data_IF_523274552740
#
_entry.id   IF_523274552740
#
_cell.length_a   1.000
_cell.length_b   1.000
_cell.length_c   1.000
_cell.angle_alpha   90.00
_cell.angle_beta   90.00
_cell.angle_gamma   90.00
#
_symmetry.space_group_name_H-M   'P 1'
#
loop_
_entity.id
_entity.type
_entity.pdbx_description
1 polymer ?
#
# COMPACT_ATOMS: atom_id res chain seq x y z
N UNK A 1 -4.21 25.43 13.14
CA UNK A 1 -4.16 24.74 12.33
C UNK A 1 -3.83 24.49 12.02
N UNK A 2 -3.32 23.97 11.76
CA UNK A 2 -2.61 23.06 11.32
C UNK A 2 -3.04 21.99 10.68
N UNK A 3 -3.44 22.13 10.54
CA UNK A 3 -4.05 21.08 9.94
C UNK A 3 -3.96 21.25 8.89
N UNK A 4 -4.19 22.39 8.72
CA UNK A 4 -4.54 22.38 7.64
C UNK A 4 -3.51 21.94 7.11
N UNK A 5 -2.44 22.18 6.65
CA UNK A 5 -1.04 22.20 6.28
C UNK A 5 -1.02 20.93 5.43
N UNK A 6 -1.52 20.18 6.51
CA UNK A 6 -1.50 18.96 5.78
C UNK A 6 -1.84 18.77 4.80
N UNK A 7 -3.00 19.45 4.94
CA UNK A 7 -4.06 18.90 3.40
C UNK A 7 -3.11 19.29 2.21
N UNK A 8 -2.53 20.24 2.36
CA UNK A 8 -2.12 20.57 1.31
C UNK A 8 -1.46 19.55 0.84
N UNK A 9 -0.77 19.04 1.36
CA UNK A 9 0.09 18.50 0.45
C UNK A 9 -0.18 17.96 -0.53
N UNK A 10 -0.84 17.35 -0.50
CA UNK A 10 -0.79 16.26 -0.89
C UNK A 10 -1.33 16.66 -2.67
N UNK A 11 -1.80 17.24 -2.56
CA UNK A 11 -2.40 17.49 -3.51
C UNK A 11 -1.59 17.49 -5.04
N UNK A 12 -0.94 17.86 -4.20
CA UNK A 12 -0.61 18.23 -5.98
C UNK A 12 0.43 16.94 -6.06
N UNK A 13 0.73 16.18 -5.34
CA UNK A 13 1.29 15.06 -5.65
C UNK A 13 0.09 14.58 -5.78
N UNK A 14 -0.72 14.73 -5.81
CA UNK A 14 -1.99 13.95 -6.03
C UNK A 14 -1.88 12.44 -6.48
N UNK A 15 -1.55 11.87 -7.49
CA UNK A 15 -1.77 11.27 -7.86
C UNK A 15 -0.22 10.16 -7.57
N UNK A 16 -0.17 8.97 -7.26
CA UNK A 16 1.47 8.48 -6.75
C UNK A 16 1.68 7.82 -8.46
N UNK A 17 2.59 7.73 -8.69
CA UNK A 17 3.42 6.94 -9.85
C UNK A 17 2.90 5.59 -10.33
N UNK A 18 3.21 4.98 -10.63
CA UNK A 18 3.18 3.57 -11.16
C UNK A 18 4.10 2.94 -10.50
N UNK A 19 5.62 3.09 -10.26
CA UNK A 19 6.71 2.94 -9.59
C UNK A 19 6.43 3.04 -8.48
N UNK A 20 5.69 4.06 -7.74
CA UNK A 20 5.75 4.18 -5.92
C UNK A 20 5.04 3.56 -5.92
N UNK A 21 3.65 3.11 -6.39
CA UNK A 21 2.62 1.89 -5.82
C UNK A 21 3.32 0.74 -6.31
N UNK A 22 4.41 0.21 -7.25
CA UNK A 22 4.72 -0.99 -7.38
C UNK A 22 6.11 -1.29 -5.92
N UNK A 23 6.54 -0.36 -5.71
CA UNK A 23 7.25 -0.59 -4.49
C UNK A 23 7.03 -0.74 -3.13
N UNK A 24 5.68 0.42 -3.26
CA UNK A 24 4.64 -0.16 -1.82
C UNK A 24 3.99 -1.59 -2.22
N UNK A 25 4.33 -2.36 -2.91
CA UNK A 25 3.36 -3.18 -2.94
C UNK A 25 4.56 -4.60 -2.72
N UNK A 26 5.70 -3.95 -3.45
CA UNK A 26 6.86 -4.80 -3.27
C UNK A 26 7.18 -5.45 -1.30
N UNK A 27 7.04 -3.93 -0.79
CA UNK A 27 7.00 -3.91 0.70
C UNK A 27 6.17 -4.36 1.45
N UNK A 28 4.63 -4.43 1.25
CA UNK A 28 4.13 -4.90 1.97
C UNK A 28 3.79 -6.44 1.55
N UNK A 29 4.26 -6.89 0.42
CA UNK A 29 4.50 -8.20 0.01
C UNK A 29 5.54 -9.30 0.83
N UNK A 30 6.59 -8.80 1.13
CA UNK A 30 7.66 -9.10 1.73
C UNK A 30 7.18 -9.14 3.52
N UNK A 31 6.65 -7.89 3.72
CA UNK A 31 6.13 -8.12 5.63
C UNK A 31 5.34 -9.13 5.35
N UNK A 32 4.09 -9.27 4.70
CA UNK A 32 3.58 -10.63 4.57
C UNK A 32 4.56 -11.90 3.97
N UNK A 33 5.71 -11.71 3.46
CA UNK A 33 5.90 -12.70 3.95
C UNK A 33 6.88 -13.65 5.40
N UNK A 34 7.03 -12.60 5.22
CA UNK A 34 7.67 -12.18 6.87
C UNK A 34 6.87 -13.12 8.24
N UNK A 35 5.24 -12.44 7.57
CA UNK A 35 4.41 -12.92 8.34
C UNK A 35 4.16 -14.34 8.81
N UNK A 36 4.30 -14.78 7.45
CA UNK A 36 3.77 -16.45 7.21
C UNK A 36 4.48 -17.09 7.56
N UNK A 37 6.01 -16.63 7.29
CA UNK A 37 7.09 -18.02 7.89
C UNK A 37 6.86 -17.86 9.45
N UNK A 38 6.57 -17.08 9.69
CA UNK A 38 6.13 -17.03 11.27
C UNK A 38 5.21 -18.31 12.10
N UNK A 39 5.70 -19.57 13.04
CA UNK A 39 4.81 -20.60 13.15
C UNK A 39 3.77 -20.20 13.93
N UNK A 40 3.63 -18.68 14.70
CA UNK A 40 2.69 -18.92 15.62
C UNK A 40 2.77 -17.09 15.21
N UNK A 41 1.52 -16.21 15.06
CA UNK A 41 1.00 -15.03 14.70
C UNK A 41 0.59 -14.57 16.13
N UNK A 42 0.75 -13.15 17.03
CA UNK A 42 0.42 -12.87 17.98
C UNK A 42 -1.01 -11.97 17.23
N UNK A 43 -2.15 -12.11 18.27
CA UNK A 43 -3.27 -11.36 17.42
C UNK A 43 -2.86 -9.87 16.81
N UNK A 44 -2.18 -9.35 17.35
CA UNK A 44 -1.60 -8.31 16.50
C UNK A 44 -0.74 -8.48 14.96
N UNK A 45 0.01 -9.47 15.33
CA UNK A 45 0.54 -9.71 13.83
C UNK A 45 -0.65 -10.50 13.03
N UNK A 46 -1.96 -11.22 13.57
CA UNK A 46 -2.49 -11.28 12.73
C UNK A 46 -3.53 -10.25 12.09
N UNK A 47 -4.00 -9.21 12.85
CA UNK A 47 -4.25 -8.00 12.39
C UNK A 47 -3.35 -7.50 11.23
N UNK A 48 -2.41 -7.19 11.25
CA UNK A 48 -1.10 -6.65 10.21
C UNK A 48 -1.50 -8.04 9.03
N UNK A 49 -1.55 -8.96 9.11
CA UNK A 49 -1.70 -9.40 7.95
C UNK A 49 -3.15 -9.55 7.28
N UNK A 50 -3.79 -9.29 7.68
CA UNK A 50 -5.25 -9.01 7.28
C UNK A 50 -5.00 -7.52 6.69
N UNK A 51 -4.89 -6.57 7.28
CA UNK A 51 -4.42 -5.33 6.65
C UNK A 51 -3.83 -5.30 5.56
N UNK A 52 -2.63 -5.75 5.37
CA UNK A 52 -1.48 -5.82 4.48
C UNK A 52 -2.27 -6.48 3.31
N UNK A 53 -3.00 -7.54 3.49
CA UNK A 53 -3.32 -8.32 2.15
C UNK A 53 -4.59 -7.25 1.71
N UNK A 54 -5.33 -6.66 2.53
CA UNK A 54 -6.12 -5.73 2.12
C UNK A 54 -5.45 -3.83 1.49
N UNK A 55 -3.90 -4.40 1.80
CA UNK A 55 -3.85 -3.22 0.93
C UNK A 55 -2.73 -3.39 -0.13
N UNK A 56 -2.14 -4.71 -0.41
CA UNK A 56 -1.59 -5.20 -1.55
C UNK A 56 -3.10 -5.39 -2.58
N UNK A 57 -4.13 -5.80 -2.41
CA UNK A 57 -4.87 -6.03 -3.13
C UNK A 57 -5.76 -4.74 -3.48
N UNK A 58 -5.58 -3.25 -2.68
CA UNK A 58 -5.51 -2.03 -3.34
C UNK A 58 -4.83 -1.44 -3.69
N UNK A 59 -3.17 -1.50 -3.50
CA UNK A 59 -2.39 -1.00 -4.97
C UNK A 59 -2.49 -1.74 -5.52
N UNK A 60 -2.84 -3.16 -6.22
CA UNK A 60 -3.06 -4.00 -7.03
C UNK A 60 -4.13 -3.04 -8.00
N UNK A 61 -5.04 -3.06 -7.46
CA UNK A 61 -6.23 -2.44 -8.30
C UNK A 61 -5.77 -0.98 -8.99
N UNK A 62 -5.24 -0.03 -8.14
CA UNK A 62 -4.78 1.01 -8.40
C UNK A 62 -3.69 0.89 -9.88
N UNK A 63 -2.76 -0.30 -9.54
CA UNK A 63 -1.76 -0.42 -10.37
C UNK A 63 -2.37 -0.74 -12.23
N UNK A 64 -3.58 -1.37 -11.59
CA UNK A 64 -4.29 -1.64 -12.84
C UNK A 64 -5.29 -0.79 -13.61
N UNK A 65 -5.65 0.24 -12.48
CA UNK A 65 -6.19 1.25 -13.12
C UNK A 65 -5.24 2.12 -13.95
N UNK A 66 -4.38 2.64 -13.24
CA UNK A 66 -3.07 3.44 -14.19
C UNK A 66 -2.98 2.62 -15.46
N UNK A 67 -2.23 1.36 -15.39
CA UNK A 67 -2.18 1.13 -16.94
C UNK A 67 -3.44 0.99 -17.73
N UNK A 68 -4.78 1.05 -17.47
CA UNK A 68 -5.73 0.76 -18.37
C UNK A 68 -5.83 2.35 -18.90
N UNK A 69 -5.38 3.45 -18.08
CA UNK A 69 -5.21 4.58 -18.42
C UNK A 69 -4.61 5.29 -19.22
N UNK A 70 -3.32 4.31 -19.61
CA UNK A 70 -2.44 4.47 -20.32
C UNK A 70 -1.19 5.44 -19.28
N UNK A 71 -0.91 5.21 -18.33
CA UNK A 71 -0.29 6.16 -17.59
C UNK A 71 0.55 5.73 -17.00
N UNK A 72 0.77 4.03 -17.25
CA UNK A 72 2.34 3.24 -16.82
C UNK A 72 3.28 3.26 -17.85
#
# INVERSE_FOLDING_TARGET
>A
MQTAKFTELPKTASLPSFQQLMQEHSLYARRLDTLRAKMFLSDAEQMEEVRLKKLKLSLKDEMERLRRLGAA
#
